data_IF_502900738817
#
_entry.id   IF_502900738817
#
_cell.length_a   1.000
_cell.length_b   1.000
_cell.length_c   1.000
_cell.angle_alpha   90.00
_cell.angle_beta   90.00
_cell.angle_gamma   90.00
#
_symmetry.space_group_name_H-M   'P 1'
#
loop_
_entity.id
_entity.type
_entity.pdbx_description
1 polymer ?
#
# COMPACT_ATOMS: atom_id res chain seq x y z
N UNK A 1 -4.50 -9.69 26.53
CA UNK A 1 -4.36 -9.82 25.55
C UNK A 1 -3.91 -10.55 24.89
N UNK A 2 -3.66 -11.39 24.09
CA UNK A 2 -2.99 -12.06 23.79
C UNK A 2 -2.59 -11.45 21.80
N UNK A 3 -1.81 -10.80 21.21
CA UNK A 3 -1.90 -9.97 20.01
C UNK A 3 -1.99 -11.14 18.74
N UNK A 4 -3.36 -11.19 18.24
CA UNK A 4 -3.24 -12.16 17.33
C UNK A 4 -2.90 -11.50 16.08
N UNK A 5 -1.43 -11.98 15.68
CA UNK A 5 -0.62 -11.70 14.20
C UNK A 5 -1.39 -11.85 13.16
N UNK A 6 -2.29 -12.39 12.98
CA UNK A 6 -3.12 -12.62 11.74
C UNK A 6 -3.85 -11.10 11.65
N UNK A 7 -5.10 -10.95 12.28
CA UNK A 7 -5.51 -9.81 12.59
C UNK A 7 -4.94 -8.50 12.87
N UNK A 8 -3.83 -8.56 13.19
CA UNK A 8 -3.18 -7.18 13.28
C UNK A 8 -2.71 -6.78 11.78
N UNK A 9 -2.20 -8.26 11.07
CA UNK A 9 -1.70 -8.25 9.44
C UNK A 9 -3.02 -7.83 8.53
N UNK A 10 -4.00 -8.20 8.95
CA UNK A 10 -4.88 -7.67 8.40
C UNK A 10 -5.17 -6.08 8.40
N UNK A 11 -5.30 -5.60 9.51
CA UNK A 11 -5.67 -4.37 10.12
C UNK A 11 -4.22 -3.26 9.30
N UNK A 12 -3.46 -3.78 9.29
CA UNK A 12 -2.08 -2.98 8.63
C UNK A 12 -2.60 -3.28 7.04
N UNK A 13 -2.71 -4.08 6.56
CA UNK A 13 -2.63 -3.97 5.05
C UNK A 13 -4.15 -3.20 4.66
N UNK A 14 -5.02 -3.33 5.53
CA UNK A 14 -6.39 -2.24 5.10
C UNK A 14 -5.98 -0.97 5.43
N UNK A 15 -5.18 -0.52 6.42
CA UNK A 15 -4.66 1.23 6.70
C UNK A 15 -4.01 1.21 5.93
N UNK A 16 -3.15 0.60 5.23
CA UNK A 16 -2.09 0.89 4.23
C UNK A 16 -2.68 1.16 2.77
N UNK A 17 -4.06 0.34 2.31
CA UNK A 17 -4.98 0.38 1.19
C UNK A 17 -5.64 1.41 1.61
N UNK A 18 -5.89 1.90 2.43
CA UNK A 18 -6.82 3.01 2.53
C UNK A 18 -6.33 4.55 2.56
N UNK A 19 -5.28 4.25 3.09
CA UNK A 19 -4.44 5.70 2.81
C UNK A 19 -3.58 6.08 1.98
N UNK A 20 -3.10 5.00 0.92
CA UNK A 20 -2.80 4.60 -0.58
C UNK A 20 -2.98 5.86 -1.11
N UNK A 21 -4.64 5.54 -1.70
CA UNK A 21 -5.24 6.34 -3.06
C UNK A 21 -4.73 8.03 -2.77
N UNK A 22 -4.82 8.85 -1.35
CA UNK A 22 -4.95 9.71 -1.25
C UNK A 22 -3.26 10.62 -1.11
N UNK A 23 -2.42 9.61 -0.83
CA UNK A 23 -0.87 9.55 -0.62
C UNK A 23 -0.54 9.44 -2.34
N UNK A 24 -1.14 8.63 -3.14
CA UNK A 24 -0.66 8.57 -4.17
C UNK A 24 -0.93 9.91 -5.24
N UNK A 25 -2.21 10.46 -5.59
CA UNK A 25 -2.47 11.65 -5.60
C UNK A 25 -1.94 12.50 -5.30
N UNK A 26 -1.31 12.85 -4.15
CA UNK A 26 -1.11 13.83 -3.66
C UNK A 26 0.44 14.14 -4.16
N UNK A 27 1.47 12.79 -4.24
CA UNK A 27 2.40 12.88 -4.60
C UNK A 27 2.35 12.76 -6.28
N UNK A 28 1.41 12.71 -7.36
CA UNK A 28 1.25 13.08 -8.48
C UNK A 28 0.83 14.44 -8.56
N UNK A 29 0.06 15.53 -7.33
CA UNK A 29 -0.09 16.52 -7.46
C UNK A 29 0.98 17.35 -7.40
N UNK A 30 1.60 17.19 -6.27
CA UNK A 30 3.31 17.87 -6.19
C UNK A 30 4.11 17.89 -7.21
N UNK A 31 4.68 16.58 -7.96
CA UNK A 31 4.86 16.43 -8.75
C UNK A 31 4.96 17.14 -10.06
N UNK A 32 3.80 17.49 -10.23
CA UNK A 32 3.24 18.55 -11.90
C UNK A 32 3.09 19.75 -11.62
N UNK A 33 2.89 20.00 -10.13
CA UNK A 33 2.92 21.43 -9.49
C UNK A 33 4.41 21.73 -9.44
N UNK A 34 5.33 21.26 -9.05
CA UNK A 34 6.64 21.26 -9.08
C UNK A 34 7.21 21.51 -10.94
N UNK A 35 6.85 20.67 -12.00
CA UNK A 35 6.78 20.58 -13.08
C UNK A 35 6.64 21.99 -13.90
N UNK A 36 5.12 22.58 -13.32
CA UNK A 36 4.60 23.77 -13.66
C UNK A 36 5.04 24.84 -13.22
N UNK A 37 5.81 25.25 -12.17
CA UNK A 37 6.26 26.23 -11.34
C UNK A 37 7.31 27.09 -12.23
N UNK A 38 7.06 28.22 -12.37
CA UNK A 38 8.26 29.23 -13.18
C UNK A 38 9.24 29.04 -12.18
N UNK A 39 8.77 29.15 -10.81
CA UNK A 39 10.35 29.24 -10.33
C UNK A 39 10.97 27.43 -10.23
N UNK A 40 11.76 27.83 -11.23
CA UNK A 40 12.54 26.21 -11.53
C UNK A 40 13.89 26.02 -10.54
N UNK A 41 13.98 26.74 -9.32
CA UNK A 41 15.25 26.48 -8.90
C UNK A 41 15.31 24.84 -7.48
N UNK A 42 14.03 23.90 -8.02
CA UNK A 42 14.30 23.02 -7.12
C UNK A 42 15.37 21.77 -8.40
N UNK A 43 16.45 21.50 -7.73
CA UNK A 43 17.64 21.00 -8.58
C UNK A 43 17.12 19.26 -8.06
N UNK A 44 17.60 18.88 -8.97
CA UNK A 44 17.17 16.87 -9.39
C UNK A 44 15.81 16.36 -9.01
N UNK A 45 15.28 17.59 -9.58
CA UNK A 45 13.15 17.54 -9.59
C UNK A 45 13.33 15.54 -10.66
N UNK A 46 13.99 15.22 -11.26
CA UNK A 46 13.67 14.14 -11.88
C UNK A 46 13.94 12.83 -11.49
N UNK A 47 14.98 13.21 -10.36
CA UNK A 47 15.35 12.05 -9.16
C UNK A 47 14.52 12.02 -8.39
N UNK A 48 13.63 13.33 -7.99
CA UNK A 48 12.78 12.80 -6.86
C UNK A 48 11.52 12.41 -7.53
N UNK A 49 10.88 12.89 -8.35
CA UNK A 49 10.20 12.15 -9.42
C UNK A 49 10.47 11.02 -9.33
N UNK A 50 11.16 10.55 -9.42
CA UNK A 50 11.49 8.56 -9.83
C UNK A 50 11.50 7.89 -8.39
N UNK A 51 12.17 8.18 -7.72
CA UNK A 51 12.00 8.04 -6.05
C UNK A 51 10.59 7.66 -5.91
N UNK A 52 9.60 8.79 -5.85
CA UNK A 52 8.72 9.49 -5.41
C UNK A 52 7.38 8.09 -5.98
N UNK A 53 7.53 7.82 -7.31
CA UNK A 53 7.03 6.96 -8.14
C UNK A 53 7.55 5.68 -7.97
N UNK A 54 8.67 4.97 -7.60
CA UNK A 54 8.57 4.31 -7.39
C UNK A 54 8.94 3.26 -5.79
N UNK A 55 8.29 4.54 -4.63
CA UNK A 55 7.83 4.09 -3.80
C UNK A 55 6.08 4.21 -3.48
N UNK A 56 5.54 4.40 -4.55
CA UNK A 56 4.00 4.67 -4.94
C UNK A 56 4.12 3.19 -5.51
N UNK A 57 4.62 2.46 -6.53
CA UNK A 57 4.71 1.36 -6.97
C UNK A 57 5.29 0.46 -6.30
N UNK A 58 5.81 0.26 -5.24
CA UNK A 58 6.54 -0.96 -4.53
C UNK A 58 5.45 -0.97 -3.14
N UNK A 59 4.51 0.58 -2.95
CA UNK A 59 3.61 0.30 -1.62
C UNK A 59 2.26 -0.28 -2.34
N UNK A 60 2.23 -0.17 -3.82
CA UNK A 60 0.66 -0.73 -4.45
C UNK A 60 1.13 -2.33 -4.85
N UNK A 61 2.29 -2.72 -5.12
CA UNK A 61 2.68 -4.17 -5.29
C UNK A 61 2.51 -4.74 -3.65
N UNK A 62 3.51 -4.49 -2.95
CA UNK A 62 2.88 -4.84 -1.28
C UNK A 62 1.48 -5.18 -0.92
N UNK A 63 1.01 -4.26 -1.41
CA UNK A 63 -1.39 -4.50 -1.39
C UNK A 63 -1.42 -5.26 -2.27
N UNK A 64 -1.39 -5.56 -3.16
CA UNK A 64 -1.53 -6.54 -4.68
C UNK A 64 -0.78 -7.59 -4.02
N UNK A 65 0.06 -8.11 -3.40
CA UNK A 65 1.07 -8.89 -2.75
C UNK A 65 0.41 -9.59 -1.79
N UNK A 66 -0.13 -9.26 -0.85
CA UNK A 66 -0.29 -9.36 0.20
C UNK A 66 -2.09 -9.73 0.63
N UNK A 67 -3.10 -9.09 -0.77
CA UNK A 67 -4.33 -9.31 -0.59
C UNK A 67 -4.25 -10.52 -1.48
N UNK A 68 -3.34 -10.89 -2.36
CA UNK A 68 -3.52 -12.67 -3.37
C UNK A 68 -2.58 -13.25 -2.01
N UNK A 69 -2.01 -13.32 -1.35
CA UNK A 69 -1.18 -14.04 -0.23
C UNK A 69 -2.88 -14.51 0.94
N UNK A 70 -3.22 -13.94 1.42
CA UNK A 70 -4.43 -13.53 2.21
C UNK A 70 -5.82 -14.44 1.30
N UNK A 71 -5.88 -14.62 0.50
CA UNK A 71 -6.96 -15.03 -0.54
C UNK A 71 -6.48 -16.21 -0.66
N UNK A 72 -5.21 -17.07 -0.78
CA UNK A 72 -4.62 -18.30 -0.66
C UNK A 72 -4.24 -18.77 0.49
N UNK A 73 -4.54 -18.31 1.35
CA UNK A 73 -4.29 -18.79 2.91
C UNK A 73 -5.72 -19.20 3.54
N UNK A 74 -6.40 -18.05 3.05
CA UNK A 74 -7.88 -18.42 3.20
C UNK A 74 -8.66 -19.56 2.61
N UNK A 75 -8.37 -19.62 1.44
CA UNK A 75 -8.68 -20.90 0.31
C UNK A 75 -8.31 -22.42 0.97
N UNK A 76 -6.87 -21.82 2.06
CA UNK A 76 -6.14 -23.46 2.12
C UNK A 76 -6.84 -23.76 3.92
N UNK A 77 -7.72 -22.53 4.43
CA UNK A 77 -8.17 -22.96 5.53
C UNK A 77 -9.32 -23.85 5.51
N UNK A 78 -9.30 -25.39 6.14
CA UNK A 78 -10.43 -26.31 5.91
C UNK A 78 -11.52 -25.25 6.46
N UNK A 79 -12.92 -25.86 6.18
CA UNK A 79 -14.18 -25.52 6.59
C UNK A 79 -14.12 -26.21 7.69
N UNK A 80 -14.62 -24.84 9.79
CA UNK A 80 -14.47 -25.78 10.55
C UNK A 80 -15.64 -26.41 10.15
N UNK A 81 -15.49 -27.60 10.33
CA UNK A 81 -16.03 -29.25 10.92
C UNK A 81 -16.32 -28.78 12.52
N UNK A 82 -17.66 -28.13 12.36
CA UNK A 82 -18.73 -28.29 13.37
C UNK A 82 -19.25 -29.59 14.24
N UNK A 83 -18.13 -30.18 14.85
CA UNK A 83 -18.20 -31.60 15.41
C UNK A 83 -19.32 -31.56 16.58
N UNK A 84 -20.64 -30.84 16.51
CA UNK A 84 -21.37 -30.81 17.81
C UNK A 84 -20.95 -32.34 18.28
N UNK A 85 -20.70 -32.48 19.77
CA UNK A 85 -20.76 -33.48 21.11
C UNK A 85 -22.18 -33.18 20.78
#
# INVERSE_FOLDING_TARGET
MKADPELMFECLIYINAYYYPVYAVSEAVMTLAKYLSEKKDTPNLGQDAIVCFARIFVDLFKILLFNRFKETCRRLEPPYDFKGQ
#
